data_IF_425549601356
#
_entry.id   IF_425549601356
#
_cell.length_a   1.000
_cell.length_b   1.000
_cell.length_c   1.000
_cell.angle_alpha   90.00
_cell.angle_beta   90.00
_cell.angle_gamma   90.00
#
_symmetry.space_group_name_H-M   'P 1'
#
loop_
_entity.id
_entity.type
_entity.pdbx_description
1 polymer ?
#
# COMPACT_ATOMS: atom_id res chain seq x y z
N UNK A 1 -1.32 -28.39 8.67
CA UNK A 1 -2.34 -27.60 7.40
C UNK A 1 -3.03 -26.44 7.55
N UNK A 2 -4.16 -26.98 8.64
CA UNK A 2 -4.66 -25.86 9.20
C UNK A 2 -4.12 -24.43 9.96
N UNK A 3 -2.59 -24.61 10.52
CA UNK A 3 -2.01 -23.91 11.12
C UNK A 3 -1.12 -22.85 9.51
N UNK A 4 -1.66 -22.81 8.46
CA UNK A 4 -0.68 -22.51 7.20
C UNK A 4 -1.35 -21.73 6.76
N UNK A 5 -2.83 -21.90 7.07
CA UNK A 5 -4.46 -21.38 6.54
C UNK A 5 -4.50 -20.57 7.13
N UNK A 6 -4.43 -20.83 8.44
CA UNK A 6 -4.85 -19.40 9.69
C UNK A 6 -4.13 -18.10 9.63
N UNK A 7 -2.50 -18.40 9.32
CA UNK A 7 -1.53 -17.50 9.05
C UNK A 7 -1.93 -16.47 8.06
N UNK A 8 -2.45 -17.66 7.20
CA UNK A 8 -2.75 -17.43 5.39
C UNK A 8 -3.27 -16.29 5.27
N UNK A 9 -4.68 -17.04 6.39
CA UNK A 9 -5.87 -15.65 6.45
C UNK A 9 -5.52 -14.63 7.29
N UNK A 10 -5.22 -14.36 8.21
CA UNK A 10 -4.42 -13.45 8.96
C UNK A 10 -3.88 -11.96 8.20
N UNK A 11 -2.48 -12.58 7.50
CA UNK A 11 -1.77 -12.07 6.51
C UNK A 11 -2.75 -11.44 5.51
N UNK A 12 -3.90 -12.08 5.29
CA UNK A 12 -4.87 -11.47 4.02
C UNK A 12 -5.18 -10.19 4.75
N UNK A 13 -6.02 -11.02 6.29
CA UNK A 13 -7.08 -8.82 6.74
C UNK A 13 -5.77 -8.11 7.26
N UNK A 14 -4.50 -8.70 7.65
CA UNK A 14 -3.37 -7.32 7.66
C UNK A 14 -3.52 -6.52 6.79
N UNK A 15 -3.07 -7.22 5.32
CA UNK A 15 -3.14 -6.69 4.19
C UNK A 15 -4.58 -5.44 3.99
N UNK A 16 -5.72 -6.44 3.76
CA UNK A 16 -6.74 -5.61 3.62
C UNK A 16 -6.63 -4.13 4.90
N UNK A 17 -6.76 -4.46 5.93
CA UNK A 17 -6.31 -3.43 7.14
C UNK A 17 -5.25 -2.79 6.88
N UNK A 18 -4.53 -2.74 6.43
CA UNK A 18 -3.15 -1.65 6.15
C UNK A 18 -3.42 -1.11 4.85
N UNK A 19 -3.84 -2.04 3.90
CA UNK A 19 -4.64 -0.60 2.79
C UNK A 19 -5.77 -0.12 3.09
N UNK A 20 -6.39 -0.32 4.01
CA UNK A 20 -7.85 0.46 4.06
C UNK A 20 -6.76 2.13 5.07
N UNK A 21 -6.34 1.53 5.85
CA UNK A 21 -5.13 2.53 7.06
C UNK A 21 -4.81 3.68 6.48
N UNK A 22 -3.78 2.82 5.20
CA UNK A 22 -2.69 4.20 4.77
C UNK A 22 -3.70 4.65 3.14
N UNK A 23 -4.69 4.73 3.27
CA UNK A 23 -6.21 5.23 2.22
C UNK A 23 -5.50 4.80 0.67
N UNK A 24 -5.57 3.47 0.86
CA UNK A 24 -5.19 2.76 -0.44
C UNK A 24 -6.44 2.92 -1.50
N UNK A 25 -7.95 3.30 -1.74
CA UNK A 25 -8.36 3.73 -2.00
C UNK A 25 -8.73 5.01 -2.57
N UNK A 26 -8.55 6.20 -1.86
CA UNK A 26 -8.26 7.66 -1.96
C UNK A 26 -7.23 8.19 -2.83
N UNK A 27 -5.74 7.16 -2.21
CA UNK A 27 -4.61 7.19 -3.19
C UNK A 27 -4.97 6.43 -5.20
N UNK A 28 -5.47 5.71 -5.04
CA UNK A 28 -6.12 5.34 -6.23
C UNK A 28 -7.02 6.06 -7.08
N UNK A 29 -8.19 6.34 -6.32
CA UNK A 29 -8.73 7.98 -7.00
C UNK A 29 -8.04 9.19 -7.62
N UNK A 30 -7.04 9.45 -6.62
CA UNK A 30 -5.78 10.61 -7.22
C UNK A 30 -5.63 10.23 -8.28
N UNK A 31 -4.84 9.08 -8.23
CA UNK A 31 -3.65 8.61 -9.36
C UNK A 31 -5.08 8.56 -10.50
N UNK A 32 -5.98 7.84 -10.73
CA UNK A 32 -6.88 8.15 -11.72
C UNK A 32 -6.93 9.23 -12.30
N UNK A 33 -7.50 10.24 -11.52
CA UNK A 33 -7.54 11.49 -11.87
C UNK A 33 -6.31 12.15 -12.75
N UNK A 34 -5.10 12.07 -11.71
CA UNK A 34 -3.87 12.16 -12.51
C UNK A 34 -3.57 11.62 -14.08
N UNK A 35 -4.31 10.23 -14.04
CA UNK A 35 -3.76 9.38 -14.73
C UNK A 35 -4.35 10.32 -16.14
N UNK A 36 -6.08 10.58 -16.26
CA UNK A 36 -7.07 10.97 -16.81
C UNK A 36 -6.26 12.28 -17.63
N UNK A 37 -5.12 12.81 -17.30
CA UNK A 37 -4.73 14.18 -17.75
C UNK A 37 -3.13 13.92 -18.29
N UNK A 38 -2.52 12.56 -17.65
CA UNK A 38 -1.10 12.48 -18.08
C UNK A 38 -1.20 11.22 -19.12
N UNK A 39 -2.25 10.62 -19.52
CA UNK A 39 -2.20 9.32 -20.35
C UNK A 39 -1.91 10.06 -22.12
N UNK A 40 -2.43 11.38 -22.00
CA UNK A 40 -2.16 11.59 -23.90
C UNK A 40 -0.25 12.33 -23.50
N UNK A 41 -0.09 12.91 -22.52
CA UNK A 41 1.30 13.22 -22.46
C UNK A 41 2.50 12.25 -22.40
N UNK A 42 2.33 11.06 -22.03
CA UNK A 42 2.98 10.08 -21.75
C UNK A 42 2.86 9.05 -22.83
N UNK A 43 1.53 9.25 -23.29
CA UNK A 43 1.89 8.29 -24.98
C UNK A 43 2.56 9.15 -25.89
N UNK A 44 2.88 10.64 -25.91
CA UNK A 44 3.19 11.48 -26.85
C UNK A 44 4.53 10.71 -26.42
N UNK A 45 5.25 11.21 -25.66
CA UNK A 45 6.73 11.45 -25.04
C UNK A 45 6.75 9.72 -25.37
N UNK A 46 6.61 8.34 -25.21
CA UNK A 46 6.83 7.42 -25.35
C UNK A 46 6.83 6.90 -26.86
N UNK A 47 5.79 7.71 -27.98
CA UNK A 47 6.07 6.90 -29.05
C UNK A 47 6.86 8.25 -30.16
N UNK A 48 7.41 9.41 -29.36
CA UNK A 48 7.92 10.39 -29.58
C UNK A 48 9.44 9.77 -29.45
N UNK A 49 10.02 8.98 -28.50
CA UNK A 49 11.34 8.46 -28.28
C UNK A 49 11.27 7.08 -29.35
N UNK A 50 10.32 6.06 -29.33
CA UNK A 50 10.40 4.84 -30.35
C UNK A 50 10.85 5.17 -31.59
N UNK A 51 10.00 6.60 -32.27
CA UNK A 51 10.13 7.33 -33.14
C UNK A 51 11.46 7.66 -33.98
N UNK A 52 12.01 8.31 -32.57
CA UNK A 52 13.41 8.28 -32.91
C UNK A 52 14.74 7.17 -33.23
N UNK A 53 14.42 6.61 -33.05
CA UNK A 53 15.08 5.28 -33.08
C UNK A 53 14.59 4.78 -34.45
N UNK A 54 15.31 4.59 -35.04
CA UNK A 54 14.89 4.27 -36.95
C UNK A 54 14.72 2.76 -36.87
N UNK A 55 15.23 2.46 -36.04
CA UNK A 55 14.81 0.55 -35.66
C UNK A 55 13.05 0.06 -35.46
N UNK A 56 12.86 0.97 -34.72
CA UNK A 56 11.54 1.04 -34.07
C UNK A 56 10.74 1.96 -35.25
N UNK A 57 11.06 1.95 -36.44
CA UNK A 57 9.28 2.78 -37.34
C UNK A 57 8.54 0.77 -37.58
N UNK A 58 7.12 1.47 -37.19
CA UNK A 58 6.19 0.77 -37.20
C UNK A 58 5.90 0.26 -35.87
N UNK A 59 6.87 0.25 -35.22
CA UNK A 59 6.41 -0.58 -33.89
C UNK A 59 5.74 0.21 -32.89
N UNK A 60 5.64 1.24 -32.78
CA UNK A 60 4.60 2.24 -32.11
C UNK A 60 2.99 2.06 -32.61
N UNK A 61 2.54 1.61 -33.76
CA UNK A 61 1.22 1.15 -33.70
C UNK A 61 0.89 -0.15 -33.09
N UNK A 62 1.98 -1.59 -33.18
CA UNK A 62 1.80 -2.56 -32.73
C UNK A 62 1.82 -2.38 -31.26
N UNK A 63 2.22 -0.94 -30.60
CA UNK A 63 2.68 -0.96 -29.09
C UNK A 63 1.53 -0.20 -28.61
N UNK A 64 1.02 0.57 -29.46
CA UNK A 64 -0.41 1.17 -29.74
C UNK A 64 -1.59 -0.02 -29.44
N UNK A 65 -1.97 -0.36 -30.09
CA UNK A 65 -2.74 -1.96 -29.91
C UNK A 65 -2.83 -2.59 -29.23
N UNK A 66 -1.33 -3.28 -28.81
CA UNK A 66 -1.51 -3.49 -27.53
C UNK A 66 -1.58 -2.95 -26.45
N UNK A 67 -1.29 -1.69 -26.26
CA UNK A 67 -2.40 -0.54 -25.15
C UNK A 67 -3.26 -0.77 -25.25
N UNK A 68 -3.92 -0.89 -26.02
CA UNK A 68 -5.48 -0.69 -25.76
C UNK A 68 -5.66 -1.97 -25.78
N UNK A 69 -5.48 -3.58 -26.66
CA UNK A 69 -5.57 -4.63 -26.18
C UNK A 69 -5.75 -5.20 -24.45
N UNK A 70 -4.66 -4.87 -24.15
CA UNK A 70 -4.55 -5.15 -23.34
C UNK A 70 -4.39 -4.53 -21.42
N UNK A 71 -4.63 -3.06 -22.25
CA UNK A 71 -4.72 -2.24 -20.82
C UNK A 71 -6.23 -1.51 -21.42
N UNK A 72 -6.67 -1.10 -22.35
CA UNK A 72 -8.43 -1.08 -22.20
C UNK A 72 -8.78 -2.20 -22.34
N UNK A 73 -10.03 -2.13 -22.20
CA UNK A 73 -11.14 -3.20 -21.87
C UNK A 73 -11.85 -2.75 -23.85
N UNK A 74 -12.23 -3.80 -24.25
CA UNK A 74 -12.69 -4.10 -25.60
C UNK A 74 -14.09 -2.68 -25.59
N UNK A 75 -14.40 -2.69 -24.84
CA UNK A 75 -15.71 -1.12 -25.10
C UNK A 75 -15.53 0.52 -25.09
N UNK A 76 -13.87 0.25 -25.36
CA UNK A 76 -13.35 1.39 -25.88
C UNK A 76 -12.67 1.72 -27.26
N UNK A 77 -13.32 1.38 -28.27
CA UNK A 77 -13.35 1.53 -29.65
C UNK A 77 -13.19 3.37 -29.91
N UNK A 78 -14.49 4.24 -29.43
CA UNK A 78 -14.42 5.23 -29.30
C UNK A 78 -13.59 5.81 -28.65
N UNK A 79 -12.98 5.62 -27.15
CA UNK A 79 -11.54 6.12 -26.39
C UNK A 79 -10.38 6.03 -27.19
N UNK A 80 -10.28 5.04 -28.34
CA UNK A 80 -9.22 4.83 -28.54
C UNK A 80 -9.33 5.43 -29.93
N UNK A 81 -10.57 5.76 -30.74
CA UNK A 81 -10.57 7.00 -31.72
C UNK A 81 -10.08 8.50 -31.58
N UNK A 82 -10.44 8.86 -29.84
CA UNK A 82 -9.92 9.78 -29.67
C UNK A 82 -8.48 10.20 -29.40
N UNK A 83 -8.22 8.77 -28.47
CA UNK A 83 -6.67 9.05 -28.61
C UNK A 83 -5.66 8.91 -29.59
N UNK A 84 -6.22 8.53 -30.24
CA UNK A 84 -5.43 8.24 -31.76
C UNK A 84 -5.55 9.39 -32.41
N UNK A 85 -6.70 10.16 -32.43
CA UNK A 85 -6.84 11.51 -33.16
C UNK A 85 -5.74 12.50 -31.96
N UNK A 86 -5.79 12.41 -30.80
CA UNK A 86 -5.12 13.44 -30.00
C UNK A 86 -3.85 13.11 -30.05
N UNK A 87 -3.27 11.59 -30.45
CA UNK A 87 -1.83 11.24 -30.88
C UNK A 87 -1.36 11.88 -32.15
N UNK A 88 -2.11 12.03 -33.05
CA UNK A 88 -1.73 12.65 -34.05
C UNK A 88 -1.43 14.14 -34.49
N UNK A 89 -2.46 14.79 -33.13
CA UNK A 89 -2.01 15.73 -33.32
C UNK A 89 -0.61 16.30 -32.63
N UNK A 90 -0.81 15.64 -31.81
CA UNK A 90 0.52 15.65 -30.70
C UNK A 90 1.65 15.88 -31.87
N UNK A 91 1.43 14.88 -32.84
CA UNK A 91 2.89 15.21 -33.90
C UNK A 91 3.18 16.82 -33.87
N UNK A 92 2.30 17.80 -34.18
CA UNK A 92 2.22 18.94 -34.76
C UNK A 92 2.71 19.73 -34.04
N UNK A 93 2.45 19.31 -32.53
CA UNK A 93 2.40 20.39 -31.13
C UNK A 93 3.97 21.26 -31.32
N UNK A 94 3.99 22.46 -31.25
CA UNK A 94 4.97 23.47 -31.08
C UNK A 94 5.94 23.00 -29.98
N UNK A 95 7.10 23.34 -29.77
CA UNK A 95 7.99 23.58 -28.75
C UNK A 95 7.33 23.65 -27.26
N UNK A 96 6.49 24.77 -26.85
CA UNK A 96 5.80 24.98 -25.80
C UNK A 96 4.72 23.75 -25.33
N UNK A 97 4.27 23.21 -26.42
CA UNK A 97 3.39 21.96 -26.20
C UNK A 97 4.49 20.47 -25.34
N UNK A 98 5.42 20.24 -26.14
CA UNK A 98 5.96 19.38 -25.31
C UNK A 98 6.68 19.58 -24.41
N UNK A 99 7.03 20.92 -23.71
CA UNK A 99 7.40 21.38 -22.72
C UNK A 99 6.48 20.93 -21.61
N UNK A 100 5.17 21.43 -21.73
CA UNK A 100 4.21 21.45 -21.29
C UNK A 100 3.51 19.62 -21.08
N UNK A 101 3.79 18.38 -21.93
CA UNK A 101 3.38 17.13 -21.85
C UNK A 101 4.85 16.60 -21.30
N UNK A 102 5.75 16.84 -21.23
CA UNK A 102 6.73 16.93 -20.18
C UNK A 102 6.77 17.25 -18.91
N UNK A 103 6.30 18.62 -18.63
CA UNK A 103 5.79 18.71 -17.16
C UNK A 103 4.38 17.77 -16.29
N UNK A 104 3.60 17.71 -17.30
CA UNK A 104 2.53 16.81 -16.62
C UNK A 104 3.09 15.40 -16.48
N UNK A 105 3.27 15.18 -17.82
CA UNK A 105 4.51 13.62 -17.46
C UNK A 105 5.15 13.13 -16.51
N UNK A 106 6.26 14.09 -15.64
CA UNK A 106 6.39 14.22 -14.57
C UNK A 106 5.77 14.52 -13.38
N UNK A 107 4.91 14.99 -13.64
CA UNK A 107 3.79 15.40 -12.16
C UNK A 107 3.33 14.28 -11.98
N UNK A 108 2.99 13.29 -13.08
CA UNK A 108 2.54 11.83 -13.14
C UNK A 108 3.28 11.08 -12.18
N UNK A 109 4.30 10.99 -12.67
CA UNK A 109 5.70 10.00 -11.91
C UNK A 109 6.04 10.41 -10.45
N UNK A 110 5.88 11.77 -10.40
CA UNK A 110 6.41 12.33 -8.78
C UNK A 110 4.73 11.74 -7.96
N UNK A 111 3.52 11.98 -8.59
CA UNK A 111 2.50 11.10 -7.45
C UNK A 111 2.38 9.70 -7.52
N UNK A 112 2.69 8.75 -8.20
CA UNK A 112 3.20 7.37 -8.36
C UNK A 112 4.07 6.92 -7.13
N UNK A 113 5.24 7.65 -7.34
CA UNK A 113 6.15 7.56 -6.64
C UNK A 113 5.70 8.27 -4.71
N UNK A 114 5.04 9.20 -4.87
CA UNK A 114 4.30 9.66 -3.83
C UNK A 114 3.39 8.50 -2.62
N UNK A 115 2.55 7.92 -4.04
CA UNK A 115 1.66 7.11 -3.14
C UNK A 115 2.61 6.05 -2.92
N UNK A 116 3.34 5.10 -3.73
CA UNK A 116 4.14 4.33 -3.01
C UNK A 116 5.42 4.30 -1.63
N UNK A 117 5.71 5.63 -2.22
CA UNK A 117 6.66 6.28 -0.55
C UNK A 117 5.55 5.97 0.40
N UNK A 118 4.50 6.38 0.37
CA UNK A 118 3.57 6.61 1.44
C UNK A 118 3.25 4.96 2.12
N UNK A 119 3.01 4.29 1.13
CA UNK A 119 2.84 2.59 1.73
C UNK A 119 3.86 2.05 1.79
N UNK A 120 5.31 2.34 2.08
CA UNK A 120 6.49 1.90 2.23
C UNK A 120 6.88 3.05 3.23
N UNK A 121 6.19 3.86 3.57
CA UNK A 121 6.50 4.98 5.25
C UNK A 121 8.22 5.95 4.93
N UNK A 122 8.20 6.44 3.70
CA UNK A 122 9.24 6.98 3.39
C UNK A 122 9.15 8.36 3.76
N UNK A 123 9.84 8.81 4.26
CA UNK A 123 9.41 10.43 5.02
C UNK A 123 10.28 11.43 3.88
N UNK A 124 11.34 11.13 3.26
CA UNK A 124 12.25 11.52 2.42
C UNK A 124 12.18 11.29 0.93
N UNK A 125 11.37 12.01 0.11
CA UNK A 125 11.34 11.66 -1.56
C UNK A 125 12.46 11.77 -2.13
N UNK A 126 13.47 10.95 -2.92
CA UNK A 126 14.19 11.40 -3.69
C UNK A 126 14.21 12.72 -3.89
N UNK A 127 15.76 13.27 -3.39
CA UNK A 127 16.27 14.43 -3.90
C UNK A 127 17.01 14.48 -5.20
N UNK A 128 17.23 15.57 -5.80
CA UNK A 128 18.50 15.72 -6.67
C UNK A 128 18.71 14.64 -7.76
N UNK A 129 20.00 14.61 -7.94
CA UNK A 129 20.16 13.61 -9.60
C UNK A 129 19.51 12.35 -9.05
N UNK A 130 19.46 11.39 -8.06
CA UNK A 130 18.84 10.29 -8.10
C UNK A 130 17.37 10.50 -8.56
N UNK A 131 16.79 11.16 -8.29
CA UNK A 131 15.32 11.49 -8.93
C UNK A 131 15.41 11.53 -9.89
N UNK A 132 15.91 12.82 -10.61
CA UNK A 132 16.19 13.07 -12.13
C UNK A 132 16.40 11.64 -13.27
N UNK A 133 17.32 10.54 -12.58
CA UNK A 133 17.72 9.56 -13.03
C UNK A 133 16.68 8.92 -13.51
N UNK A 134 15.84 8.66 -12.62
CA UNK A 134 14.57 7.39 -11.85
C UNK A 134 13.72 8.44 -13.03
N UNK A 135 13.28 9.16 -13.07
CA UNK A 135 12.22 9.76 -14.17
C UNK A 135 12.71 9.54 -15.46
N UNK A 136 14.11 9.92 -15.90
CA UNK A 136 14.42 9.85 -16.89
C UNK A 136 14.45 8.82 -17.48
N UNK A 137 14.97 7.88 -16.92
CA UNK A 137 14.83 6.42 -16.79
C UNK A 137 13.35 5.72 -17.48
N UNK A 138 12.83 6.30 -16.55
CA UNK A 138 10.94 5.43 -16.79
C UNK A 138 10.82 6.02 -18.48
N UNK A 139 11.23 7.55 -18.34
CA UNK A 139 11.07 8.61 -19.62
C UNK A 139 11.06 7.54 -21.32
N UNK A 140 12.87 7.39 -21.06
CA UNK A 140 13.27 6.85 -22.03
C UNK A 140 13.37 5.41 -22.38
N UNK A 141 13.88 4.88 -20.96
CA UNK A 141 13.87 3.60 -21.10
C UNK A 141 12.95 2.57 -21.19
N UNK A 142 11.68 3.11 -20.07
CA UNK A 142 10.33 2.80 -20.26
C UNK A 142 10.01 2.21 -21.58
N UNK A 143 9.44 3.07 -22.31
CA UNK A 143 9.38 3.15 -23.87
C UNK A 143 10.00 2.25 -24.65
N UNK A 144 11.45 2.15 -24.98
CA UNK A 144 12.35 1.31 -25.19
C UNK A 144 12.88 -0.09 -25.13
N UNK A 145 12.24 -0.45 -23.51
CA UNK A 145 11.97 -2.06 -23.30
C UNK A 145 10.75 -2.60 -24.04
N UNK A 146 9.79 -1.51 -23.62
CA UNK A 146 8.40 -1.60 -24.43
C UNK A 146 8.42 -2.29 -25.69
N UNK A 147 9.20 -1.43 -26.52
CA UNK A 147 9.33 -1.54 -28.31
C UNK A 147 10.42 -2.55 -28.26
N UNK A 148 11.44 -2.92 -27.21
CA UNK A 148 12.60 -4.35 -27.97
C UNK A 148 11.54 -5.45 -27.01
N UNK A 149 10.44 -5.68 -26.59
CA UNK A 149 9.84 -6.44 -25.98
C UNK A 149 8.82 -7.00 -27.33
N UNK A 150 8.18 -5.82 -27.75
CA UNK A 150 7.50 -5.62 -29.12
C UNK A 150 7.96 -6.57 -29.99
N UNK A 151 9.56 -5.97 -30.65
CA UNK A 151 10.27 -6.40 -31.61
C UNK A 151 10.80 -7.78 -31.70
N UNK A 152 11.24 -8.19 -30.49
CA UNK A 152 11.46 -9.33 -29.92
C UNK A 152 9.93 -10.53 -30.20
N UNK A 153 8.85 -10.03 -29.35
CA UNK A 153 7.82 -10.65 -29.92
C UNK A 153 7.05 -10.92 -31.03
N UNK A 154 7.31 -10.25 -32.19
CA UNK A 154 6.89 -10.17 -33.20
C UNK A 154 7.98 -11.12 -34.10
N UNK A 155 9.68 -10.98 -33.93
CA UNK A 155 10.21 -11.22 -34.52
C UNK A 155 10.34 -13.02 -34.22
N UNK A 156 10.27 -13.02 -32.75
CA UNK A 156 9.46 -14.91 -32.72
C UNK A 156 8.36 -15.02 -32.93
N UNK A 157 7.40 -14.34 -33.35
CA UNK A 157 6.30 -14.95 -33.85
C UNK A 157 6.39 -14.87 -35.57
N UNK A 158 7.06 -14.44 -35.85
CA UNK A 158 7.50 -14.62 -37.33
C UNK A 158 8.32 -15.53 -37.71
N UNK A 159 8.98 -16.33 -36.82
CA UNK A 159 10.09 -17.57 -36.96
C UNK A 159 8.80 -18.47 -37.47
N UNK A 160 9.36 -19.24 -38.83
CA UNK A 160 8.27 -20.04 -39.37
C UNK A 160 8.42 -21.50 -38.26
N UNK A 161 9.07 -21.42 -37.12
CA UNK A 161 8.90 -22.17 -36.34
C UNK A 161 7.07 -22.50 -35.66
N UNK A 162 6.34 -21.51 -35.02
CA UNK A 162 5.68 -21.77 -35.08
C UNK A 162 4.12 -22.26 -36.43
N UNK A 163 4.65 -22.38 -37.50
CA UNK A 163 3.78 -22.63 -38.35
C UNK A 163 4.31 -23.55 -39.37
N UNK A 164 5.32 -23.73 -39.65
CA UNK A 164 6.32 -24.74 -40.29
C UNK A 164 6.23 -26.25 -39.88
N UNK A 165 6.51 -27.41 -41.23
CA UNK A 165 6.68 -28.72 -40.47
C UNK A 165 7.63 -29.07 -39.50
N UNK A 166 8.14 -28.36 -38.53
CA UNK A 166 9.15 -28.69 -37.99
C UNK A 166 8.64 -27.39 -36.61
N UNK A 167 7.28 -27.80 -36.08
CA UNK A 167 6.78 -26.54 -35.09
C UNK A 167 7.06 -27.17 -33.84
N UNK A 168 8.38 -26.32 -33.12
CA UNK A 168 8.47 -27.06 -31.67
C UNK A 168 6.90 -27.15 -31.00
N UNK A 169 7.05 -28.07 -30.50
CA UNK A 169 5.90 -28.48 -29.40
C UNK A 169 5.80 -27.88 -28.27
N UNK A 170 5.37 -26.39 -28.02
CA UNK A 170 5.70 -25.24 -26.70
C UNK A 170 5.80 -24.02 -27.46
N UNK A 171 5.86 -23.76 -28.62
CA UNK A 171 6.53 -22.37 -28.84
C UNK A 171 4.81 -21.52 -28.96
N UNK A 172 3.78 -22.34 -29.37
CA UNK A 172 2.51 -22.01 -29.03
C UNK A 172 1.52 -21.13 -27.69
N UNK A 173 2.05 -22.23 -26.70
CA UNK A 173 2.01 -22.25 -24.87
C UNK A 173 2.72 -20.87 -25.01
N UNK A 174 4.04 -20.83 -25.03
CA UNK A 174 4.88 -20.05 -24.80
C UNK A 174 4.68 -17.80 -24.90
N UNK A 175 4.16 -18.25 -26.38
CA UNK A 175 3.47 -17.09 -26.75
C UNK A 175 2.04 -16.57 -26.05
N UNK A 176 1.32 -17.85 -25.92
CA UNK A 176 0.02 -17.20 -24.55
C UNK A 176 0.48 -16.88 -23.29
N UNK A 177 1.58 -17.60 -22.84
CA UNK A 177 1.98 -16.78 -21.23
C UNK A 177 2.91 -15.90 -21.66
N UNK A 178 3.51 -15.67 -22.79
CA UNK A 178 4.32 -14.49 -23.05
C UNK A 178 3.70 -12.85 -22.46
N UNK A 179 2.38 -12.31 -22.44
CA UNK A 179 1.65 -10.77 -22.33
C UNK A 179 1.98 -11.43 -20.53
N UNK A 180 1.78 -12.39 -20.13
CA UNK A 180 1.63 -12.30 -18.65
C UNK A 180 2.84 -12.37 -17.87
N UNK A 181 3.60 -13.14 -18.58
CA UNK A 181 5.13 -12.76 -18.28
C UNK A 181 5.73 -11.40 -18.12
N UNK A 182 5.42 -10.82 -19.50
CA UNK A 182 5.72 -9.35 -19.62
C UNK A 182 5.03 -7.98 -18.36
N UNK A 183 3.70 -8.91 -18.20
CA UNK A 183 2.94 -8.29 -16.64
C UNK A 183 3.83 -8.30 -15.87
N UNK A 184 4.14 -9.79 -15.25
CA UNK A 184 4.62 -9.87 -14.15
C UNK A 184 6.43 -9.28 -13.89
N UNK A 185 6.77 -9.19 -14.87
CA UNK A 185 8.41 -8.35 -15.37
C UNK A 185 8.23 -6.86 -14.92
N UNK A 186 7.06 -6.24 -15.23
CA UNK A 186 6.87 -4.80 -15.33
C UNK A 186 6.02 -4.67 -14.26
N UNK A 187 5.08 -5.50 -13.55
CA UNK A 187 4.91 -5.04 -11.87
C UNK A 187 6.49 -5.34 -10.82
N UNK A 188 6.92 -6.48 -10.98
CA UNK A 188 7.93 -6.61 -10.34
C UNK A 188 9.53 -5.07 -10.40
N UNK A 189 9.29 -4.94 -11.70
CA UNK A 189 10.19 -3.55 -12.06
C UNK A 189 9.72 -2.79 -10.92
N UNK A 190 8.18 -2.23 -11.32
CA UNK A 190 7.45 -1.19 -10.57
C UNK A 190 7.97 -1.21 -9.35
N UNK A 191 7.63 -2.67 -8.67
CA UNK A 191 7.80 -2.67 -7.29
C UNK A 191 9.17 -2.40 -6.53
N UNK A 192 9.95 -2.98 -7.61
CA UNK A 192 11.70 -2.55 -7.11
C UNK A 192 11.99 -1.39 -7.09
N UNK A 193 11.77 -0.68 -8.67
CA UNK A 193 12.68 0.46 -8.71
C UNK A 193 11.53 1.70 -8.45
N UNK A 194 10.14 1.88 -7.89
CA UNK A 194 9.79 2.97 -7.89
C UNK A 194 9.85 3.58 -6.44
N UNK A 195 9.77 2.62 -5.47
CA UNK A 195 9.32 2.92 -3.89
C UNK A 195 11.36 3.41 -3.55
N UNK A 196 11.07 4.45 -2.58
CA UNK A 196 12.51 5.31 -2.11
C UNK A 196 13.10 4.32 -1.14
N UNK A 197 12.70 2.86 -1.36
CA UNK A 197 13.98 1.78 -0.58
C UNK A 197 14.17 0.97 -0.96
N UNK A 198 15.09 -0.31 -0.33
CA UNK A 198 15.62 -1.18 -0.74
C UNK A 198 14.22 -2.53 -0.71
N UNK A 199 13.92 -2.51 -1.93
CA UNK A 199 13.22 -4.21 -1.98
C UNK A 199 13.89 -5.15 -2.88
N UNK A 200 14.23 -6.37 -1.58
CA UNK A 200 14.25 -7.53 -2.06
C UNK A 200 13.53 -8.12 -3.46
N UNK A 201 14.55 -8.33 -4.72
CA UNK A 201 13.92 -8.89 -5.40
C UNK A 201 13.01 -9.89 -5.19
N UNK A 202 13.02 -11.22 -4.91
CA UNK A 202 12.40 -12.28 -4.23
C UNK A 202 11.08 -11.53 -4.32
N UNK A 203 10.40 -10.55 -3.32
CA UNK A 203 8.99 -10.03 -2.61
C UNK A 203 8.59 -9.10 -3.91
N UNK A 204 9.42 -8.18 -4.41
CA UNK A 204 9.05 -7.84 -5.46
C UNK A 204 8.83 -8.83 -6.59
N UNK A 205 8.89 -9.90 -6.94
CA UNK A 205 8.68 -11.03 -7.87
C UNK A 205 7.23 -11.54 -7.41
N UNK A 206 7.35 -12.17 -6.18
CA UNK A 206 5.66 -12.39 -5.73
C UNK A 206 4.82 -11.39 -5.61
N UNK A 207 5.10 -10.78 -5.26
CA UNK A 207 3.97 -9.07 -5.66
C UNK A 207 3.71 -9.07 -6.82
N UNK A 208 4.77 -9.40 -7.87
CA UNK A 208 4.50 -8.76 -9.33
C UNK A 208 3.84 -9.92 -9.71
N UNK A 209 3.81 -11.27 -9.54
CA UNK A 209 2.96 -12.48 -9.66
C UNK A 209 1.53 -12.27 -9.33
N UNK A 210 1.71 -11.95 -7.98
CA UNK A 210 0.08 -11.71 -7.54
C UNK A 210 -0.76 -10.38 -8.33
N UNK A 211 -0.25 -9.49 -8.43
CA UNK A 211 -0.39 -8.17 -9.00
C UNK A 211 -0.92 -8.90 -10.53
N UNK A 212 -0.33 -9.18 -11.33
CA UNK A 212 -0.34 -9.96 -12.78
C UNK A 212 -1.56 -10.69 -12.91
N UNK A 213 -1.61 -11.60 -11.91
CA UNK A 213 -2.85 -12.30 -11.92
C UNK A 213 -4.65 -12.09 -12.08
N UNK A 214 -3.91 -10.80 -10.44
CA UNK A 214 -5.06 -10.20 -10.19
C UNK A 214 -5.86 -9.23 -11.44
N UNK A 215 -4.55 -8.40 -12.44
CA UNK A 215 -4.80 -7.65 -13.35
C UNK A 215 -5.62 -8.05 -14.60
N UNK A 216 -4.76 -9.73 -14.62
CA UNK A 216 -5.61 -10.17 -15.77
C UNK A 216 -7.14 -10.78 -15.80
N UNK A 217 -7.52 -11.28 -14.10
CA UNK A 217 -8.97 -11.44 -13.90
C UNK A 217 -9.84 -10.07 -14.58
N UNK A 218 -9.05 -9.24 -13.52
CA UNK A 218 -10.07 -7.85 -13.44
C UNK A 218 -10.03 -7.27 -15.11
N UNK A 219 -9.10 -7.45 -16.08
CA UNK A 219 -9.62 -7.55 -17.44
C UNK A 219 -10.43 -8.07 -17.73
N UNK A 220 -10.68 -9.59 -17.58
CA UNK A 220 -11.39 -10.53 -18.15
C UNK A 220 -13.01 -10.20 -17.20
N UNK A 221 -13.00 -9.74 -16.39
CA UNK A 221 -14.54 -9.94 -15.45
C UNK A 221 -14.74 -8.31 -16.19
N UNK A 222 -13.81 -7.57 -15.97
CA UNK A 222 -14.62 -6.17 -16.10
C UNK A 222 -14.82 -6.07 -18.08
N UNK A 223 -14.02 -6.66 -18.95
CA UNK A 223 -14.70 -7.23 -20.33
C UNK A 223 -16.71 -7.75 -20.00
N UNK A 224 -16.77 -8.53 -19.07
CA UNK A 224 -17.58 -9.25 -18.88
C UNK A 224 -18.74 -8.69 -18.64
N UNK A 225 -18.48 -7.63 -17.15
CA UNK A 225 -19.34 -6.73 -16.87
C UNK A 225 -19.65 -5.36 -17.91
N UNK A 226 -19.29 -5.25 -18.61
CA UNK A 226 -19.58 -4.50 -19.76
C UNK A 226 -20.34 -4.73 -20.85
N UNK A 227 -19.93 -6.38 -21.11
CA UNK A 227 -20.67 -7.01 -22.23
C UNK A 227 -22.52 -7.36 -21.68
N UNK A 228 -22.36 -7.69 -20.11
CA UNK A 228 -23.24 -7.91 -19.75
C UNK A 228 -24.60 -7.02 -19.06
N UNK A 229 -23.65 -5.66 -18.82
CA UNK A 229 -24.48 -4.57 -18.73
C UNK A 229 -24.53 -3.42 -19.36
N UNK A 230 -24.93 -3.80 -20.82
CA UNK A 230 -24.76 -2.90 -22.17
C UNK A 230 -26.08 -1.46 -21.23
N UNK A 231 -26.76 -1.52 -20.50
CA UNK A 231 -27.20 -0.27 -19.72
C UNK A 231 -27.04 0.73 -20.27
N UNK A 232 -25.76 1.15 -19.00
CA UNK A 232 -24.72 1.92 -19.41
C UNK A 232 -24.30 3.00 -20.67
N UNK A 233 -24.84 2.46 -21.70
CA UNK A 233 -24.27 2.84 -23.36
C UNK A 233 -25.49 3.24 -23.19
N UNK A 234 -26.53 2.00 -23.12
CA UNK A 234 -28.50 2.66 -23.25
C UNK A 234 -28.65 4.05 -22.89
N UNK A 235 -28.22 4.37 -21.80
CA UNK A 235 -28.28 5.69 -20.77
C UNK A 235 -27.82 6.91 -21.66
N UNK A 236 -26.60 6.65 -21.45
CA UNK A 236 -25.47 7.99 -21.40
C UNK A 236 -24.78 7.47 -23.06
N UNK A 237 -24.83 6.56 -24.34
CA UNK A 237 -24.44 6.80 -25.21
C UNK A 237 -23.24 6.63 -25.22
N UNK A 238 -22.33 7.62 -26.23
CA UNK A 238 -20.78 7.66 -26.53
C UNK A 238 -20.23 8.59 -25.29
N UNK A 239 -20.98 8.93 -24.15
CA UNK A 239 -20.20 9.90 -23.07
C UNK A 239 -19.82 8.64 -22.16
N UNK A 240 -20.78 7.11 -22.23
CA UNK A 240 -20.37 6.19 -21.10
C UNK A 240 -18.81 5.29 -21.15
N UNK A 241 -18.53 5.58 -22.52
CA UNK A 241 -16.96 5.53 -22.14
C UNK A 241 -16.09 5.87 -21.38
N UNK A 242 -16.10 7.29 -20.96
CA UNK A 242 -15.31 8.20 -20.10
C UNK A 242 -15.49 7.68 -19.12
N UNK A 243 -16.77 7.31 -17.95
CA UNK A 243 -16.77 7.00 -16.77
C UNK A 243 -16.09 5.24 -16.41
N UNK A 244 -16.16 4.57 -17.16
CA UNK A 244 -16.11 3.42 -17.69
C UNK A 244 -14.42 3.38 -17.49
N UNK A 245 -14.14 4.26 -18.85
CA UNK A 245 -12.43 4.27 -18.46
C UNK A 245 -12.05 4.51 -16.90
N UNK A 246 -12.48 5.84 -16.39
CA UNK A 246 -12.31 6.12 -15.12
C UNK A 246 -12.24 4.48 -14.12
N UNK A 247 -13.37 4.14 -14.44
CA UNK A 247 -13.43 2.88 -13.16
C UNK A 247 -12.74 2.08 -13.54
N UNK A 248 -12.43 1.55 -14.51
CA UNK A 248 -11.04 1.11 -14.88
C UNK A 248 -9.63 1.00 -14.66
N UNK A 249 -9.64 2.23 -14.96
CA UNK A 249 -8.37 3.30 -14.17
C UNK A 249 -8.12 2.81 -13.38
N UNK A 250 -9.30 3.16 -12.01
CA UNK A 250 -9.31 2.99 -10.73
C UNK A 250 -9.27 1.83 -9.98
N UNK A 251 -9.96 0.54 -10.76
CA UNK A 251 -9.65 -0.81 -10.53
C UNK A 251 -8.14 -1.48 -10.77
N UNK A 252 -7.26 -0.59 -11.74
CA UNK A 252 -5.73 -0.87 -12.37
C UNK A 252 -5.33 -0.09 -11.02
N UNK A 253 -5.39 0.36 -10.35
CA UNK A 253 -4.50 1.49 -9.76
C UNK A 253 -4.90 0.86 -7.97
N UNK A 254 -6.24 0.21 -8.20
CA UNK A 254 -6.70 -0.43 -6.61
C UNK A 254 -5.57 -1.86 -6.70
N UNK A 255 -5.93 -2.51 -7.77
CA UNK A 255 -4.81 -3.82 -7.79
C UNK A 255 -3.49 -3.57 -7.88
N UNK A 256 -2.85 -2.53 -8.59
CA UNK A 256 -1.41 -2.15 -8.53
C UNK A 256 -1.07 -1.88 -7.00
N UNK A 257 -1.96 -1.18 -6.05
CA UNK A 257 -1.70 -0.28 -5.27
C UNK A 257 -1.72 -1.52 -3.77
N UNK A 258 -3.02 -2.43 -4.11
CA UNK A 258 -2.66 -3.34 -3.61
C UNK A 258 -1.48 -4.24 -3.35
N UNK A 259 -1.05 -4.40 -4.68
CA UNK A 259 0.25 -5.75 -5.00
C UNK A 259 1.16 -5.43 -3.64
N UNK A 260 1.58 -3.76 -3.93
CA UNK A 260 2.55 -2.71 -3.83
C UNK A 260 2.62 -3.18 -2.30
N UNK A 261 1.24 -2.79 -1.46
CA UNK A 261 0.78 -3.73 0.04
C UNK A 261 1.29 -4.71 0.48
N UNK A 262 1.23 -5.70 -0.25
CA UNK A 262 1.73 -7.07 -0.61
C UNK A 262 3.29 -7.18 -0.44
N UNK A 263 3.38 -6.53 -1.47
CA UNK A 263 5.47 -6.41 -1.39
C UNK A 263 5.87 -5.79 -0.13
N UNK A 264 5.19 -5.03 0.52
CA UNK A 264 6.00 -4.21 1.63
C UNK A 264 5.41 -4.86 2.96
N UNK A 265 4.81 -5.60 2.97
CA UNK A 265 3.87 -6.69 3.97
C UNK A 265 5.40 -7.67 4.24
N UNK A 266 5.42 -8.14 3.10
CA UNK A 266 6.25 -9.62 3.06
C UNK A 266 7.74 -9.03 3.19
N UNK A 267 8.07 -7.61 3.06
CA UNK A 267 9.54 -7.41 2.82
C UNK A 267 9.69 -6.72 4.77
N UNK A 268 8.60 -6.36 5.25
CA UNK A 268 8.66 -6.12 6.34
C UNK A 268 8.34 -6.88 7.45
N UNK A 269 8.49 -8.72 7.15
CA UNK A 269 8.19 -9.51 7.93
C UNK A 269 8.12 -9.75 9.41
N UNK A 270 9.11 -9.05 9.73
CA UNK A 270 9.26 -8.33 11.81
C UNK A 270 8.22 -7.79 11.86
N UNK A 271 7.30 -7.07 11.24
CA UNK A 271 6.57 -6.23 12.23
C UNK A 271 5.31 -6.94 12.05
N UNK A 272 4.71 -7.94 11.58
CA UNK A 272 3.80 -8.59 10.94
C UNK A 272 3.63 -9.87 12.07
N UNK A 273 4.91 -10.51 12.68
CA UNK A 273 4.87 -11.07 13.73
C UNK A 273 4.69 -10.73 15.08
N UNK A 274 4.92 -9.39 15.43
CA UNK A 274 5.15 -8.69 16.83
C UNK A 274 3.19 -8.51 16.99
N UNK A 275 2.73 -9.50 18.08
CA UNK A 275 1.77 -9.26 18.42
C UNK A 275 1.93 -7.40 19.28
N UNK A 276 0.50 -6.82 19.10
CA UNK A 276 0.91 -5.49 19.04
C UNK A 276 1.10 -5.51 20.73
N UNK A 277 1.68 -5.34 21.73
CA UNK A 277 2.05 -5.11 22.76
C UNK A 277 0.47 -4.23 23.17
N UNK A 278 -0.06 -4.62 24.32
CA UNK A 278 -1.22 -3.87 24.85
C UNK A 278 -0.61 -2.52 25.27
N UNK A 279 -1.43 -1.64 25.16
CA UNK A 279 -1.00 -0.11 24.78
C UNK A 279 -0.81 0.22 26.53
N UNK A 280 -1.42 -0.43 27.21
CA UNK A 280 -0.87 -0.01 29.02
C UNK A 280 0.34 -0.83 28.93
N UNK A 281 1.17 -1.76 28.62
CA UNK A 281 2.42 -2.44 28.60
C UNK A 281 3.10 -1.23 27.55
N UNK A 282 2.99 -0.52 26.69
CA UNK A 282 3.20 0.45 25.56
C UNK A 282 4.29 1.52 26.40
N UNK A 283 2.35 2.06 27.69
CA UNK A 283 2.84 3.03 28.18
C UNK A 283 3.80 3.37 29.48
N UNK A 284 3.54 2.34 30.12
CA UNK A 284 4.12 1.43 31.35
C UNK A 284 5.83 1.29 30.52
N UNK A 285 5.93 0.97 29.65
CA UNK A 285 7.40 1.10 28.83
C UNK A 285 8.04 2.37 28.87
N UNK A 286 6.87 3.55 28.23
CA UNK A 286 7.07 4.68 27.77
C UNK A 286 8.06 5.22 29.30
N UNK A 287 7.21 5.26 30.49
CA UNK A 287 7.20 5.95 31.70
C UNK A 287 8.21 5.72 32.41
N UNK A 288 8.97 4.17 32.23
CA UNK A 288 10.14 3.57 32.53
C UNK A 288 11.22 4.22 32.09
N UNK A 289 11.31 4.37 30.74
CA UNK A 289 12.45 4.89 29.73
C UNK A 289 12.18 6.38 29.80
N UNK A 290 10.88 6.79 30.26
CA UNK A 290 11.37 8.43 30.48
C UNK A 290 11.84 8.64 32.13
N UNK A 291 11.48 8.05 33.00
CA UNK A 291 11.86 8.07 34.41
C UNK A 291 13.51 8.00 34.12
N UNK A 292 14.49 7.00 33.34
CA UNK A 292 15.45 6.35 33.30
C UNK A 292 16.36 7.54 33.01
N UNK A 293 15.94 7.91 32.07
CA UNK A 293 16.18 9.43 31.05
C UNK A 293 16.26 10.75 32.18
N UNK A 294 15.26 10.83 32.78
CA UNK A 294 14.90 11.87 34.19
C UNK A 294 16.51 11.72 35.10
N UNK A 295 16.90 10.66 35.42
CA UNK A 295 17.61 10.05 36.27
C UNK A 295 19.06 10.43 35.88
N UNK A 296 19.21 10.46 34.12
CA UNK A 296 20.70 11.05 33.54
C UNK A 296 20.09 12.45 33.12
N UNK A 297 19.20 12.92 33.45
CA UNK A 297 19.14 14.43 32.68
C UNK A 297 19.13 14.70 31.45
N UNK A 298 18.11 13.76 30.85
CA UNK A 298 18.20 13.60 29.25
C UNK A 298 16.85 13.53 28.59
N UNK A 299 16.56 13.91 27.81
CA UNK A 299 14.71 14.29 27.05
C UNK A 299 14.95 12.87 26.33
N UNK A 300 13.74 12.25 26.32
CA UNK A 300 13.62 11.43 25.24
C UNK A 300 13.06 11.53 24.06
N UNK A 301 13.74 10.70 22.92
CA UNK A 301 12.90 11.07 22.05
C UNK A 301 12.20 9.89 20.82
N UNK A 302 11.45 9.67 20.16
CA UNK A 302 11.00 8.71 19.27
C UNK A 302 12.10 7.58 18.57
N UNK A 303 13.40 8.59 17.73
CA UNK A 303 14.22 7.75 17.51
C UNK A 303 15.02 7.15 18.85
N UNK A 304 14.98 6.98 19.87
CA UNK A 304 16.11 6.60 21.19
C UNK A 304 15.37 5.25 21.51
N UNK A 305 13.75 5.20 21.48
CA UNK A 305 12.77 3.96 21.44
C UNK A 305 13.25 3.28 20.12
N UNK A 306 13.58 3.60 19.30
CA UNK A 306 13.83 2.54 18.11
C UNK A 306 14.74 2.36 18.22
N UNK A 307 15.94 2.73 18.73
CA UNK A 307 17.16 2.42 19.18
C UNK A 307 16.78 1.90 20.29
N UNK A 308 15.81 1.18 20.91
CA UNK A 308 16.18 0.77 22.18
C UNK A 308 15.43 -0.71 21.46
N UNK A 309 14.79 -0.89 20.80
CA UNK A 309 13.79 -1.92 20.30
C UNK A 309 12.42 -1.66 20.52
N UNK A 310 12.09 -1.10 20.80
CA UNK A 310 10.22 -0.53 20.87
C UNK A 310 10.20 0.42 19.58
N UNK A 311 9.93 -0.29 18.56
CA UNK A 311 9.15 0.15 16.97
C UNK A 311 7.81 0.07 17.35
N UNK A 312 7.59 1.52 17.98
CA UNK A 312 6.22 2.55 18.05
C UNK A 312 5.47 2.99 16.32
N UNK A 313 4.43 2.91 15.89
CA UNK A 313 3.89 3.73 14.84
C UNK A 313 3.94 5.17 15.62
N UNK A 314 4.07 6.39 15.02
CA UNK A 314 4.11 7.97 15.06
C UNK A 314 2.47 8.02 15.50
N UNK A 315 1.51 7.73 15.21
CA UNK A 315 0.23 7.69 15.48
C UNK A 315 -0.07 7.51 16.88
N UNK A 316 0.74 6.10 17.00
CA UNK A 316 0.70 6.14 18.75
C UNK A 316 1.64 6.48 19.71
N UNK A 317 2.59 7.03 19.19
CA UNK A 317 3.72 7.84 20.23
C UNK A 317 2.73 8.77 20.27
N UNK A 318 2.15 9.62 19.66
CA UNK A 318 1.52 11.04 19.90
C UNK A 318 0.58 11.09 20.60
N UNK A 319 -0.62 9.73 20.65
CA UNK A 319 -1.47 9.72 21.23
C UNK A 319 -1.17 9.64 22.46
N UNK A 320 -0.14 8.62 22.90
CA UNK A 320 0.19 8.21 24.62
C UNK A 320 0.70 9.34 24.83
N UNK A 321 1.91 10.22 24.44
CA UNK A 321 2.43 11.35 24.80
C UNK A 321 0.99 12.24 24.89
N UNK A 322 0.08 12.53 24.01
CA UNK A 322 -0.62 14.07 24.17
C UNK A 322 -1.40 13.58 25.53
N UNK A 323 -1.82 11.93 26.01
CA UNK A 323 -2.28 11.49 27.22
C UNK A 323 -1.78 12.01 28.44
N UNK A 324 -0.46 11.48 28.67
CA UNK A 324 0.52 11.60 29.50
C UNK A 324 0.61 13.38 29.87
N UNK A 325 0.60 14.16 28.81
CA UNK A 325 1.17 15.38 29.05
C UNK A 325 -0.34 16.26 29.46
N UNK A 326 -1.57 15.24 29.03
CA UNK A 326 -3.14 15.65 29.76
C UNK A 326 -2.72 15.39 31.35
N UNK A 327 -2.59 14.60 31.71
CA UNK A 327 -2.12 13.75 32.62
C UNK A 327 -1.20 14.96 33.49
N UNK A 328 -0.34 15.68 32.83
CA UNK A 328 0.65 16.58 33.55
C UNK A 328 1.93 14.85 33.89
N UNK A 329 1.84 14.52 33.57
CA UNK A 329 3.22 13.32 33.36
C UNK A 329 4.47 14.25 32.85
N UNK A 330 4.31 14.10 31.66
CA UNK A 330 5.49 14.95 30.33
C UNK A 330 5.07 15.99 30.34
N UNK A 331 6.49 16.93 29.78
CA UNK A 331 6.04 17.85 28.95
C UNK A 331 7.33 17.63 27.63
N UNK A 332 7.04 18.66 26.87
CA UNK A 332 7.40 18.81 25.71
C UNK A 332 8.73 19.88 25.84
N UNK A 333 9.81 19.89 25.48
CA UNK A 333 11.22 20.30 25.48
C UNK A 333 11.24 21.63 24.25
N UNK A 334 11.75 22.39 24.54
CA UNK A 334 12.08 23.36 23.04
C UNK A 334 12.63 22.63 22.33
N UNK A 335 13.32 21.72 22.13
CA UNK A 335 14.08 20.85 21.38
C UNK A 335 13.26 19.77 20.90
N UNK A 336 11.78 19.75 20.93
CA UNK A 336 11.05 18.59 20.48
C UNK A 336 11.39 17.26 20.93
N UNK A 337 11.78 17.29 22.15
CA UNK A 337 11.81 15.73 22.85
C UNK A 337 10.77 16.15 24.05
N UNK A 338 11.01 14.78 24.69
CA UNK A 338 10.02 14.72 25.88
C UNK A 338 10.65 14.35 27.19
N UNK A 339 10.42 15.41 28.62
CA UNK A 339 10.64 14.97 29.66
C UNK A 339 9.41 14.18 30.51
N UNK A 340 9.99 13.78 31.57
CA UNK A 340 9.13 13.52 32.94
C UNK A 340 9.34 14.70 33.59
N UNK A 341 8.00 15.15 33.99
CA UNK A 341 7.50 16.59 34.57
C UNK A 341 7.22 16.08 36.11
N UNK A 342 6.67 14.97 36.04
CA UNK A 342 5.92 14.75 37.90
C UNK A 342 6.88 13.38 38.28
N UNK A 343 6.32 13.75 39.80
CA UNK A 343 7.46 12.45 40.41
C UNK A 343 6.19 11.28 40.30
N UNK A 344 6.80 10.46 39.62
CA UNK A 344 6.00 9.07 39.75
C UNK A 344 5.83 8.11 40.94
N UNK A 345 6.62 8.56 41.97
CA UNK A 345 6.17 8.29 43.36
C UNK A 345 4.87 8.66 44.05
N UNK A 346 4.19 9.35 43.42
CA UNK A 346 3.07 10.16 43.79
C UNK A 346 2.17 10.35 42.57
N UNK A 347 2.19 9.29 41.89
CA UNK A 347 1.26 8.78 40.68
C UNK A 347 0.54 7.40 40.46
N UNK A 348 0.09 6.77 41.16
CA UNK A 348 -0.72 5.40 41.44
C UNK A 348 -1.07 4.79 40.10
N UNK A 349 -0.57 3.39 39.94
CA UNK A 349 -1.25 2.75 38.78
C UNK A 349 -2.66 2.79 38.94
N UNK A 350 -3.46 2.87 39.69
CA UNK A 350 -4.44 2.93 39.64
C UNK A 350 -5.40 4.41 39.20
N UNK A 351 -5.08 5.37 39.50
CA UNK A 351 -5.29 6.50 38.67
C UNK A 351 -4.82 6.42 37.15
N UNK A 352 -3.45 6.28 37.05
CA UNK A 352 -3.53 5.70 35.24
C UNK A 352 -4.31 5.05 34.71
N UNK A 353 -4.65 3.73 35.27
CA UNK A 353 -5.99 2.95 34.80
C UNK A 353 -7.23 3.29 34.77
N UNK A 354 -7.86 4.37 35.63
CA UNK A 354 -9.36 5.16 35.73
C UNK A 354 -8.59 6.36 34.56
N UNK A 355 -7.98 7.24 34.69
CA UNK A 355 -8.06 8.21 33.51
C UNK A 355 -7.33 7.82 32.51
N UNK A 356 -6.72 6.33 32.11
CA UNK A 356 -6.64 5.85 30.46
C UNK A 356 -7.98 5.88 29.64
N UNK A 357 -7.55 6.45 28.77
CA UNK A 357 -8.46 6.90 27.73
C UNK A 357 -9.08 5.10 26.58
N UNK A 358 -7.73 4.65 26.63
CA UNK A 358 -8.20 3.13 25.94
C UNK A 358 -8.06 2.23 27.29
N UNK A 359 -9.82 1.47 27.55
CA UNK A 359 -9.96 0.71 28.57
C UNK A 359 -9.12 -0.93 28.34
N UNK A 360 -9.04 -1.10 29.48
CA UNK A 360 -8.16 -2.77 29.69
C UNK A 360 -9.46 -3.95 29.13
N UNK A 361 -9.25 -4.03 28.05
CA UNK A 361 -9.90 -5.43 27.32
C UNK A 361 -10.35 -6.45 28.38
N UNK A 362 -11.40 -7.10 28.50
CA UNK A 362 -11.81 -8.53 28.97
C UNK A 362 -10.77 -9.55 28.82
N UNK A 363 -10.07 -9.28 27.37
CA UNK A 363 -9.62 -10.88 26.44
C UNK A 363 -8.23 -9.91 26.34
N UNK A 364 -6.96 -9.06 27.06
CA UNK A 364 -5.78 -8.75 27.14
C UNK A 364 -5.12 -10.16 26.91
N UNK A 365 -4.67 -10.41 25.93
CA UNK A 365 -3.80 -11.98 26.13
C UNK A 365 -2.06 -11.29 25.90
N UNK A 366 -2.04 -11.10 27.89
CA UNK A 366 -0.79 -10.47 27.70
C UNK A 366 0.54 -11.75 27.31
N UNK A 367 1.71 -10.90 26.91
CA UNK A 367 2.66 -11.66 26.81
C UNK A 367 3.20 -13.19 28.05
N UNK A 368 3.68 -14.45 27.70
CA UNK A 368 4.33 -14.99 28.78
C UNK A 368 5.28 -14.55 29.41
N UNK A 369 5.99 -13.74 29.03
CA UNK A 369 7.40 -13.13 29.09
C UNK A 369 7.88 -11.99 28.31
N UNK A 370 8.06 -10.92 29.61
CA UNK A 370 8.54 -9.98 28.89
C UNK A 370 10.05 -9.02 29.32
N UNK A 371 11.23 -8.77 28.93
CA UNK A 371 11.96 -8.65 29.82
C UNK A 371 11.88 -7.23 30.37
N UNK A 372 10.95 -7.30 31.26
CA UNK A 372 10.98 -6.34 32.57
C UNK A 372 10.51 -6.56 33.45
N UNK A 373 11.57 -5.74 34.94
CA UNK A 373 11.40 -6.75 36.09
C UNK A 373 9.87 -6.12 36.48
N UNK A 374 8.89 -5.09 36.34
CA UNK A 374 7.66 -4.62 37.12
C UNK A 374 6.65 -6.12 36.38
N UNK A 375 7.14 -6.74 35.21
CA UNK A 375 5.57 -6.86 34.21
C UNK A 375 5.41 -8.54 35.18
N UNK A 376 5.99 -9.40 35.91
CA UNK A 376 5.31 -10.09 36.77
C UNK A 376 4.48 -10.00 37.69
N UNK A 377 4.33 -8.99 38.19
CA UNK A 377 3.77 -8.61 39.67
C UNK A 377 2.53 -7.92 38.76
N UNK A 378 2.82 -6.78 37.63
CA UNK A 378 1.50 -6.41 36.89
C UNK A 378 0.89 -7.89 36.25
N UNK A 379 1.20 -8.36 35.78
CA UNK A 379 0.44 -9.82 35.21
C UNK A 379 -0.04 -10.39 36.27
N UNK A 380 0.14 -10.89 37.58
CA UNK A 380 -0.13 -11.28 38.34
C UNK A 380 -1.39 -10.59 38.98
N UNK A 381 -1.27 -9.45 39.42
CA UNK A 381 -2.44 -7.88 39.57
C UNK A 381 -3.68 -8.03 38.91
N UNK A 382 -3.28 -7.66 37.39
CA UNK A 382 -3.79 -7.79 36.54
C UNK A 382 -5.20 -9.53 36.42
N UNK A 383 -4.36 -10.30 36.26
CA UNK A 383 -5.00 -11.86 36.45
C UNK A 383 -5.71 -11.90 37.27
N UNK A 384 -5.64 -11.22 38.99
CA UNK A 384 -6.44 -11.46 40.16
C UNK A 384 -7.52 -10.78 39.60
N UNK A 385 -7.95 -9.23 39.26
CA UNK A 385 -8.37 -8.25 38.85
C UNK A 385 -9.58 -8.86 38.10
N UNK A 386 -8.85 -9.79 36.98
CA UNK A 386 -10.19 -10.26 35.54
C UNK A 386 -10.45 -11.39 37.23
N UNK A 387 -10.31 -12.24 37.43
CA UNK A 387 -10.77 -13.15 38.24
C UNK A 387 -12.02 -12.70 39.40
N UNK A 388 -11.55 -11.54 39.89
CA UNK A 388 -12.37 -11.17 40.85
C UNK A 388 -13.67 -10.52 39.82
N UNK A 389 -13.36 -9.53 39.21
CA UNK A 389 -14.54 -9.05 37.94
C UNK A 389 -15.11 -10.36 37.77
N UNK A 390 -14.85 -11.22 37.30
CA UNK A 390 -15.52 -12.58 36.65
C UNK A 390 -16.48 -13.13 37.57
N UNK A 391 -16.11 -13.58 38.81
CA UNK A 391 -16.87 -13.72 40.14
C UNK A 391 -17.76 -12.43 40.57
N UNK A 392 -17.40 -11.25 40.63
CA UNK A 392 -18.18 -10.17 41.00
C UNK A 392 -19.28 -10.25 39.81
N UNK A 393 -19.62 -10.32 38.51
CA UNK A 393 -20.62 -10.20 37.49
C UNK A 393 -20.87 -11.48 37.39
N UNK A 394 -20.61 -12.98 37.97
CA UNK A 394 -20.90 -14.24 37.70
C UNK A 394 -22.81 -13.70 37.64
N UNK A 395 -23.45 -14.21 37.35
CA UNK A 395 -24.53 -14.07 36.93
C UNK A 395 -25.38 -14.05 35.90
N UNK A 396 -26.70 -14.22 35.67
CA UNK A 396 -27.47 -14.06 34.00
C UNK A 396 -28.18 -12.61 34.25
N UNK A 397 -28.00 -12.23 33.08
CA UNK A 397 -28.34 -10.46 33.08
C UNK A 397 -29.62 -10.64 33.28
N UNK A 398 -30.15 -11.44 33.17
CA UNK A 398 -31.99 -11.19 34.39
C UNK A 398 -32.28 -10.84 35.80
N UNK A 399 -31.31 -12.06 36.31
CA UNK A 399 -30.92 -12.07 37.83
C UNK A 399 -30.57 -10.29 38.56
N UNK A 400 -30.42 -9.82 37.84
CA UNK A 400 -29.69 -7.99 37.76
C UNK A 400 -30.26 -6.82 37.45
N UNK A 401 -31.09 -7.50 36.28
CA UNK A 401 -32.79 -6.62 35.88
C UNK A 401 -33.18 -6.78 37.12
N UNK A 402 -33.95 -8.02 37.47
CA UNK A 402 -35.20 -8.64 38.19
C UNK A 402 -34.34 -7.76 39.62
N UNK A 403 -34.00 -7.71 40.08
CA UNK A 403 -33.02 -7.67 41.75
C UNK A 403 -33.83 -6.35 42.55
N UNK A 404 -35.11 -5.77 42.22
CA UNK A 404 -35.31 -4.94 42.16
C UNK A 404 -36.17 -4.27 43.67
N UNK A 405 -36.36 -6.11 44.24
CA UNK A 405 -37.07 -6.21 45.54
C UNK A 405 -36.25 -7.62 46.27
N UNK A 406 -36.00 -6.95 47.60
CA UNK A 406 -35.52 -7.87 48.67
C UNK A 406 -33.96 -7.96 48.67
N UNK A 407 -33.44 -7.00 48.76
CA UNK A 407 -31.61 -7.03 49.37
C UNK A 407 -32.21 -6.68 51.20
N UNK A 408 -32.98 -7.42 51.89
CA UNK A 408 -32.90 -7.95 53.18
C UNK A 408 -32.91 -9.43 53.47
N UNK A 409 -31.93 -9.58 53.90
CA UNK A 409 -31.89 -11.13 54.43
C UNK A 409 -30.30 -11.35 54.84
N UNK A 410 -29.64 -11.03 56.05
CA UNK A 410 -28.73 -11.30 57.11
C UNK A 410 -27.69 -11.42 57.02
#
# INVERSE_FOLDING_TARGET
MHQRIDNALEFGRFLVRRFLSDQGPHSAAALTYTTLFAVVPMMTVTFAMLSAIPAFKGVGEQIQFYIFNNFIPSTGATIQEYLLAFTSQARQLTWFGVGFLMATALMMLLTIEKAFNTIWRVRQPRRGVSSFLLYWAILSLGPLLLGAGFATSTYIASLSLISGPYALIGVGTLIKVMPLLLSVAAFTLIYAAVPNTRVPLRHALVGGVFTAVLFEAAKQLFGLYVSYFPSYQLIYGAFAAVPLFLLWVYLSWMIVLFGAELVCGLSSSQQWRRRPLPRLLVMLMLLRNLHQRQQEGRELRLRDLHRAGLRLPEDEWDDILGFFEQEQLVCRTGSGGWVLCRDLNHYSLDKLLRCNPWPLSARVTLPEQLNEPWYPTLRQSLELLQQEQASLFSGSLADWLQSGGDKNRQ
#
